data_IF_459480857975
#
_entry.id   IF_459480857975
#
_cell.length_a   1.000
_cell.length_b   1.000
_cell.length_c   1.000
_cell.angle_alpha   90.00
_cell.angle_beta   90.00
_cell.angle_gamma   90.00
#
_symmetry.space_group_name_H-M   'P 1'
#
loop_
_entity.id
_entity.type
_entity.pdbx_description
1 polymer ?
#
# COMPACT_ATOMS: atom_id res chain seq x y z
N UNK A 1 -29.73 28.32 -50.61
CA UNK A 1 -29.28 29.15 -51.13
C UNK A 1 -28.45 30.26 -50.25
N UNK A 2 -27.24 30.30 -51.31
CA UNK A 2 -26.53 30.99 -50.47
C UNK A 2 -25.08 30.59 -49.41
N UNK A 3 -24.23 29.90 -50.27
CA UNK A 3 -22.75 30.06 -49.83
C UNK A 3 -22.27 31.43 -49.35
N UNK A 4 -21.47 31.94 -48.21
CA UNK A 4 -20.22 32.34 -48.81
C UNK A 4 -18.78 31.40 -47.66
N UNK A 5 -17.77 31.52 -48.26
CA UNK A 5 -16.49 31.11 -48.32
C UNK A 5 -15.92 32.74 -48.25
N UNK A 6 -14.18 32.55 -47.04
CA UNK A 6 -13.91 33.56 -47.10
C UNK A 6 -12.56 32.73 -46.01
N UNK A 7 -12.13 32.24 -46.49
CA UNK A 7 -10.45 32.63 -46.96
C UNK A 7 -9.22 32.79 -45.72
N UNK A 8 -8.18 31.79 -46.20
CA UNK A 8 -7.26 31.65 -45.39
C UNK A 8 -6.28 33.18 -45.22
N UNK A 9 -5.55 33.10 -44.84
CA UNK A 9 -4.29 33.95 -44.37
C UNK A 9 -3.39 33.32 -43.93
N UNK A 10 -2.25 32.39 -44.65
CA UNK A 10 -0.60 32.18 -44.40
C UNK A 10 -0.10 33.40 -44.40
N UNK A 11 0.77 34.04 -43.18
CA UNK A 11 1.76 34.54 -43.29
C UNK A 11 3.36 33.95 -42.92
N UNK A 12 4.25 33.48 -44.21
CA UNK A 12 5.76 33.29 -43.63
C UNK A 12 6.46 34.50 -43.58
N UNK A 13 7.28 34.19 -43.11
CA UNK A 13 8.58 35.21 -43.30
C UNK A 13 9.58 34.73 -42.38
N UNK A 14 10.29 33.79 -42.37
CA UNK A 14 11.49 34.03 -43.28
C UNK A 14 13.01 34.31 -42.65
N UNK A 15 14.02 33.60 -42.03
CA UNK A 15 14.76 33.36 -42.77
C UNK A 15 16.05 34.95 -42.57
N UNK A 16 17.08 34.62 -41.16
CA UNK A 16 18.30 35.86 -41.54
C UNK A 16 19.34 34.72 -40.55
N UNK A 17 20.75 34.32 -41.18
CA UNK A 17 21.64 33.96 -40.94
C UNK A 17 22.52 34.82 -40.53
N UNK A 18 23.62 34.89 -39.47
CA UNK A 18 24.60 35.57 -39.97
C UNK A 18 25.85 34.72 -38.81
N UNK A 19 26.33 34.09 -39.69
CA UNK A 19 27.84 33.67 -38.78
C UNK A 19 28.80 34.82 -38.72
N UNK A 20 29.38 34.12 -37.47
CA UNK A 20 30.50 35.08 -36.95
C UNK A 20 31.72 34.15 -36.25
N UNK A 21 32.36 33.90 -36.92
CA UNK A 21 34.09 33.06 -36.10
C UNK A 21 34.89 33.97 -34.80
N UNK A 22 35.27 33.17 -34.19
CA UNK A 22 36.54 33.32 -33.03
C UNK A 22 36.32 33.37 -31.56
N UNK A 23 36.92 32.81 -31.08
CA UNK A 23 38.01 32.05 -30.79
C UNK A 23 38.22 31.63 -29.31
N UNK A 24 38.44 30.67 -29.23
CA UNK A 24 39.48 30.02 -28.37
C UNK A 24 39.93 30.88 -26.87
N UNK A 25 39.56 30.59 -25.74
CA UNK A 25 40.49 30.34 -24.59
C UNK A 25 39.73 29.16 -23.81
N UNK A 26 41.06 28.17 -23.22
CA UNK A 26 41.24 27.10 -22.28
C UNK A 26 41.29 27.84 -21.15
N UNK A 27 40.69 27.58 -20.21
CA UNK A 27 40.96 27.20 -18.94
C UNK A 27 40.96 25.89 -17.45
N UNK A 28 41.48 25.05 -17.68
CA UNK A 28 41.68 23.97 -16.96
C UNK A 28 41.76 24.38 -15.15
N UNK A 29 40.68 23.26 -14.72
CA UNK A 29 40.97 23.02 -13.18
C UNK A 29 42.05 23.54 -12.27
N UNK A 30 42.27 23.52 -11.17
CA UNK A 30 42.64 22.53 -10.44
C UNK A 30 42.00 21.34 -9.22
N UNK A 31 41.62 20.11 -9.81
CA UNK A 31 41.64 19.19 -8.05
C UNK A 31 42.57 20.07 -6.95
N UNK A 32 42.12 19.45 -5.50
CA UNK A 32 42.63 19.16 -4.97
C UNK A 32 42.48 18.25 -3.76
N UNK A 33 42.74 17.44 -3.85
CA UNK A 33 42.67 15.97 -2.65
C UNK A 33 43.91 16.94 -1.82
N UNK A 34 43.04 17.05 -0.36
CA UNK A 34 43.91 15.83 0.69
C UNK A 34 43.11 15.71 2.25
N UNK A 35 43.35 14.67 2.19
CA UNK A 35 42.97 13.98 3.48
C UNK A 35 43.59 14.82 4.81
N UNK A 36 43.14 14.78 6.14
CA UNK A 36 43.73 14.47 7.16
C UNK A 36 42.86 14.13 8.63
N UNK A 37 42.68 12.94 8.97
CA UNK A 37 42.43 12.54 10.29
C UNK A 37 43.37 13.63 11.53
N UNK A 38 42.72 12.98 12.31
CA UNK A 38 43.53 13.19 14.11
C UNK A 38 42.32 13.85 15.13
N UNK A 39 42.05 13.12 16.09
CA UNK A 39 42.25 12.35 16.77
C UNK A 39 41.66 12.77 18.09
N UNK A 40 41.45 11.44 18.47
CA UNK A 40 40.43 11.23 20.27
C UNK A 40 41.08 11.71 21.32
N UNK A 41 40.95 12.16 22.40
CA UNK A 41 41.15 11.31 23.19
C UNK A 41 39.59 10.43 24.31
N UNK A 42 40.09 9.26 24.66
CA UNK A 42 39.35 7.73 25.57
C UNK A 42 39.58 8.66 26.90
N UNK A 43 38.81 8.72 28.06
CA UNK A 43 39.02 8.33 29.40
C UNK A 43 37.34 7.78 29.75
N UNK A 44 36.96 6.61 30.23
CA UNK A 44 37.31 5.72 31.06
C UNK A 44 36.77 5.83 32.86
N UNK A 45 36.50 4.59 32.93
CA UNK A 45 36.48 3.71 34.14
C UNK A 45 35.31 4.11 35.20
N UNK A 46 34.37 2.77 34.87
CA UNK A 46 34.36 1.20 35.49
C UNK A 46 33.66 1.48 37.23
N UNK A 47 32.95 0.34 37.34
CA UNK A 47 32.61 0.02 38.37
C UNK A 47 31.50 -0.93 38.66
N UNK A 48 31.32 -3.00 38.44
CA UNK A 48 30.80 -3.32 38.97
C UNK A 48 31.73 -4.03 39.93
N UNK A 49 30.96 -5.33 40.60
CA UNK A 49 29.59 -5.85 41.28
C UNK A 49 29.54 -5.94 42.45
N UNK A 50 28.44 -6.54 43.05
CA UNK A 50 28.18 -7.91 44.00
C UNK A 50 26.66 -7.68 44.22
N UNK A 51 26.27 -8.94 43.84
CA UNK A 51 25.89 -10.28 43.98
C UNK A 51 25.20 -10.30 45.97
N UNK A 52 24.52 -11.48 45.94
CA UNK A 52 24.09 -12.43 46.93
C UNK A 52 22.97 -12.05 47.77
N UNK A 53 22.15 -13.11 48.20
CA UNK A 53 21.86 -14.42 48.35
C UNK A 53 20.51 -14.44 48.60
N UNK A 54 20.02 -15.41 48.28
CA UNK A 54 19.22 -16.42 48.79
C UNK A 54 18.37 -16.57 50.12
N UNK A 55 16.77 -16.75 49.76
CA UNK A 55 16.41 -18.16 50.36
C UNK A 55 14.88 -17.65 50.89
N UNK A 56 14.23 -19.02 50.35
CA UNK A 56 13.63 -19.81 50.70
C UNK A 56 12.27 -19.69 51.12
N UNK A 57 10.92 -20.79 51.19
CA UNK A 57 10.26 -21.18 52.31
C UNK A 57 9.18 -21.04 51.67
N UNK A 58 8.55 -22.00 51.12
CA UNK A 58 8.02 -23.26 51.03
C UNK A 58 5.98 -23.37 52.11
N UNK A 59 5.02 -23.60 51.29
CA UNK A 59 4.23 -24.59 51.39
C UNK A 59 3.31 -24.48 52.64
N UNK A 60 1.73 -24.26 51.76
CA UNK A 60 1.07 -25.57 52.27
C UNK A 60 -0.37 -25.26 52.29
N UNK A 61 -1.16 -26.33 51.69
CA UNK A 61 -2.51 -26.44 51.33
C UNK A 61 -3.53 -26.46 52.68
N UNK A 62 -4.83 -26.26 52.32
CA UNK A 62 -5.97 -27.17 52.48
C UNK A 62 -7.19 -25.79 52.26
N UNK A 63 -7.73 -26.59 50.92
CA UNK A 63 -9.02 -27.58 51.41
C UNK A 63 -10.32 -27.56 51.91
N UNK A 64 -11.18 -26.99 51.60
CA UNK A 64 -12.89 -27.45 52.07
C UNK A 64 -13.81 -27.76 51.45
N UNK A 65 -14.41 -28.60 50.99
CA UNK A 65 -15.88 -28.39 50.39
C UNK A 65 -16.61 -27.89 51.47
N UNK A 66 -18.02 -27.60 50.90
CA UNK A 66 -19.50 -28.43 51.20
C UNK A 66 -20.70 -27.54 51.09
N UNK A 67 -21.32 -27.80 49.81
CA UNK A 67 -22.71 -27.99 49.88
C UNK A 67 -23.89 -28.12 50.71
N UNK A 68 -24.46 -26.98 50.28
CA UNK A 68 -26.01 -27.44 50.60
C UNK A 68 -27.06 -26.58 49.22
N UNK A 69 -27.88 -27.21 48.87
CA UNK A 69 -29.02 -26.69 48.07
C UNK A 69 -30.45 -25.76 49.44
N UNK A 70 -30.99 -25.11 48.40
CA UNK A 70 -32.47 -25.58 48.08
C UNK A 70 -33.48 -24.18 47.51
N UNK A 71 -34.23 -24.42 46.71
CA UNK A 71 -35.79 -24.50 45.83
C UNK A 71 -35.96 -22.47 45.84
N UNK A 72 -36.22 -22.14 45.38
CA UNK A 72 -38.00 -22.41 44.39
C UNK A 72 -38.67 -21.08 44.03
N UNK A 73 -38.80 -20.81 42.38
CA UNK A 73 -40.01 -20.16 42.39
C UNK A 73 -39.64 -19.19 41.50
N UNK A 74 -40.70 -19.17 40.25
CA UNK A 74 -41.16 -18.94 39.31
C UNK A 74 -41.33 -17.25 38.87
N UNK A 75 -40.39 -16.63 38.22
CA UNK A 75 -41.14 -15.29 37.58
C UNK A 75 -40.60 -15.35 36.02
N UNK A 76 -41.54 -15.17 35.32
CA UNK A 76 -41.73 -14.95 33.82
C UNK A 76 -41.42 -13.64 33.81
N UNK A 77 -40.28 -13.35 33.47
CA UNK A 77 -40.11 -12.04 32.17
C UNK A 77 -39.67 -12.15 31.18
N UNK A 78 -40.57 -11.69 30.51
CA UNK A 78 -40.12 -11.79 28.84
C UNK A 78 -38.90 -11.25 28.46
N UNK A 79 -38.00 -12.01 27.79
CA UNK A 79 -36.86 -11.88 27.48
C UNK A 79 -37.00 -11.31 25.65
N UNK A 80 -36.97 -10.08 26.21
CA UNK A 80 -36.85 -9.25 24.59
C UNK A 80 -35.21 -10.04 24.31
N UNK A 81 -35.43 -10.91 22.62
CA UNK A 81 -34.55 -11.11 22.08
C UNK A 81 -33.68 -9.20 21.65
N UNK A 82 -32.79 -9.67 22.21
CA UNK A 82 -31.71 -8.60 21.57
C UNK A 82 -31.26 -9.19 19.97
N UNK A 83 -31.36 -8.55 19.05
CA UNK A 83 -30.72 -9.10 17.97
C UNK A 83 -28.91 -8.69 17.96
N UNK A 84 -28.86 -9.41 18.20
CA UNK A 84 -27.25 -9.74 18.35
C UNK A 84 -26.76 -9.06 16.76
N UNK A 85 -26.45 -7.84 16.79
CA UNK A 85 -26.17 -7.53 15.13
C UNK A 85 -24.57 -8.38 15.06
N UNK A 86 -24.98 -8.90 13.79
CA UNK A 86 -23.38 -9.98 13.73
C UNK A 86 -22.09 -9.22 14.02
N UNK A 87 -21.21 -10.11 14.45
CA UNK A 87 -20.47 -9.42 15.33
C UNK A 87 -19.33 -9.13 14.51
N UNK A 88 -18.56 -7.64 14.77
CA UNK A 88 -17.37 -7.21 14.07
C UNK A 88 -16.63 -7.98 14.61
N UNK A 89 -16.74 -8.42 15.34
CA UNK A 89 -15.28 -9.18 16.44
C UNK A 89 -14.66 -10.19 15.58
N UNK A 90 -14.73 -10.98 14.56
CA UNK A 90 -14.22 -11.97 13.69
C UNK A 90 -13.60 -11.30 12.19
N UNK A 91 -13.79 -10.30 12.36
CA UNK A 91 -12.95 -9.81 10.67
C UNK A 91 -11.71 -9.75 10.78
N UNK A 92 -10.68 -9.91 10.13
CA UNK A 92 -8.92 -10.18 10.41
C UNK A 92 -8.58 -8.83 9.76
N UNK A 93 -9.46 -8.27 9.12
CA UNK A 93 -8.86 -6.95 8.49
C UNK A 93 -9.21 -5.82 9.56
N UNK A 94 -10.13 -5.49 10.39
CA UNK A 94 -10.42 -4.91 11.05
C UNK A 94 -10.18 -4.66 12.10
N UNK A 95 -9.54 -6.01 12.87
CA UNK A 95 -8.55 -6.59 14.14
C UNK A 95 -6.99 -6.08 13.98
N UNK A 96 -6.62 -7.13 12.73
CA UNK A 96 -5.15 -6.54 11.79
C UNK A 96 -5.15 -5.16 11.83
N UNK A 97 -6.21 -3.91 11.36
CA UNK A 97 -5.96 -2.84 11.34
C UNK A 97 -6.00 -2.03 12.61
N UNK A 98 -6.47 -2.27 13.53
CA UNK A 98 -6.53 -1.61 14.83
C UNK A 98 -5.44 -2.02 15.85
N UNK A 99 -4.46 -2.90 15.48
CA UNK A 99 -3.09 -3.46 15.99
C UNK A 99 -2.03 -2.81 15.05
N UNK A 100 -2.44 -2.48 13.85
CA UNK A 100 -0.91 -2.34 13.39
C UNK A 100 -1.32 -0.46 13.14
N UNK A 101 -2.26 -0.05 13.30
CA UNK A 101 -2.53 1.65 11.94
C UNK A 101 -1.70 2.87 12.84
N UNK A 102 -1.46 2.55 14.14
CA UNK A 102 -0.36 3.68 14.67
C UNK A 102 -1.01 4.13 15.90
N UNK A 103 -1.18 5.44 16.49
CA UNK A 103 -1.19 5.36 18.01
C UNK A 103 -2.85 5.69 17.94
N UNK A 104 -3.65 6.08 16.78
CA UNK A 104 -5.09 6.36 16.70
C UNK A 104 -5.54 5.09 16.20
N UNK A 105 -6.75 5.05 16.82
CA UNK A 105 -7.89 3.90 16.45
C UNK A 105 -8.49 4.23 15.21
N UNK A 106 -8.06 3.45 14.42
CA UNK A 106 -8.73 4.20 12.89
C UNK A 106 -9.60 3.03 12.39
N UNK A 107 -10.51 2.43 13.43
CA UNK A 107 -11.38 1.79 13.58
C UNK A 107 -12.85 2.37 14.48
N UNK A 108 -12.08 3.71 14.56
CA UNK A 108 -13.49 4.38 15.49
C UNK A 108 -14.12 5.84 14.95
N UNK A 109 -15.02 5.97 14.93
CA UNK A 109 -15.80 7.09 14.69
C UNK A 109 -15.71 8.30 15.36
N UNK A 110 -15.47 8.05 16.49
CA UNK A 110 -15.82 8.96 17.97
C UNK A 110 -15.15 10.15 17.74
N UNK A 111 -16.21 11.25 18.14
CA UNK A 111 -15.10 12.55 17.73
C UNK A 111 -15.28 13.20 16.28
N UNK A 112 -16.32 12.39 15.38
CA UNK A 112 -16.42 12.43 13.65
C UNK A 112 -17.51 13.16 13.75
N UNK A 113 -17.78 14.65 14.24
CA UNK A 113 -18.79 15.24 13.93
C UNK A 113 -19.12 16.13 12.08
N UNK A 114 -18.78 15.21 11.27
CA UNK A 114 -18.93 16.22 9.95
C UNK A 114 -20.39 16.90 9.73
N UNK A 115 -20.35 18.09 9.32
CA UNK A 115 -21.28 18.74 8.61
C UNK A 115 -21.67 17.75 7.73
N UNK A 116 -23.28 18.02 7.46
CA UNK A 116 -24.52 17.54 6.57
C UNK A 116 -24.44 17.81 5.35
N UNK A 117 -24.13 16.76 4.15
CA UNK A 117 -24.17 17.04 3.18
C UNK A 117 -22.87 16.82 2.90
N UNK A 118 -21.67 17.02 3.29
CA UNK A 118 -20.02 16.94 3.16
C UNK A 118 -19.94 16.05 1.88
N UNK A 119 -18.69 16.05 1.56
CA UNK A 119 -18.14 15.43 0.47
C UNK A 119 -16.98 14.88 0.79
N UNK A 120 -16.62 13.56 0.98
CA UNK A 120 -15.24 12.95 0.80
C UNK A 120 -14.83 12.27 -0.97
N UNK A 121 -13.64 13.17 -1.37
CA UNK A 121 -13.78 12.43 -2.52
C UNK A 121 -12.28 11.52 -3.07
N UNK A 122 -12.34 10.60 -3.53
CA UNK A 122 -11.49 9.92 -3.87
C UNK A 122 -10.69 9.23 -5.00
N UNK A 123 -9.38 9.70 -5.46
CA UNK A 123 -9.16 8.91 -6.56
C UNK A 123 -8.18 7.90 -6.62
N UNK A 124 -8.15 6.93 -7.62
CA UNK A 124 -7.24 6.04 -6.98
C UNK A 124 -6.12 5.46 -8.01
N UNK A 125 -5.37 4.86 -8.45
CA UNK A 125 -4.89 4.04 -9.69
C UNK A 125 -5.75 3.44 -10.62
N UNK A 126 -6.52 2.79 -10.16
CA UNK A 126 -7.67 1.88 -11.58
C UNK A 126 -9.12 2.35 -10.55
N UNK A 127 -10.67 1.98 -11.27
CA UNK A 127 -11.41 1.89 -10.74
C UNK A 127 -12.07 -0.09 -11.46
N UNK A 128 -11.04 -0.89 -11.63
CA UNK A 128 -11.42 -2.23 -12.80
C UNK A 128 -10.41 -3.19 -11.79
N UNK A 129 -9.87 -2.95 -10.96
CA UNK A 129 -9.13 -4.34 -10.50
C UNK A 129 -9.74 -4.85 -8.55
N UNK A 130 -9.74 -6.08 -8.46
CA UNK A 130 -10.38 -6.36 -7.22
C UNK A 130 -10.08 -5.75 -6.38
N UNK A 131 -8.70 -5.22 -6.23
CA UNK A 131 -8.02 -4.80 -5.48
C UNK A 131 -8.57 -3.02 -4.76
N UNK A 132 -8.92 -2.51 -5.61
CA UNK A 132 -9.81 -1.29 -5.82
C UNK A 132 -11.28 -1.55 -5.37
N UNK A 133 -11.92 -2.46 -5.96
CA UNK A 133 -13.05 -2.87 -5.42
C UNK A 133 -13.57 -2.83 -3.81
N UNK A 134 -12.14 -3.60 -3.30
CA UNK A 134 -12.05 -3.93 -1.89
C UNK A 134 -11.91 -2.63 -1.22
N UNK A 135 -10.79 -1.71 -1.52
CA UNK A 135 -10.65 -0.43 -0.53
C UNK A 135 -12.02 0.29 -0.72
N UNK A 136 -12.81 0.42 -1.54
CA UNK A 136 -13.91 1.17 -2.19
C UNK A 136 -14.85 0.41 -1.40
N UNK A 137 -15.06 -0.90 -1.18
CA UNK A 137 -15.73 -1.45 0.05
C UNK A 137 -15.67 -1.15 1.43
N UNK A 138 -14.54 -1.20 1.79
CA UNK A 138 -14.00 -0.80 3.05
C UNK A 138 -14.56 1.02 3.22
N UNK A 139 -14.26 1.77 2.22
CA UNK A 139 -14.57 3.54 2.49
C UNK A 139 -15.94 3.37 2.41
N UNK A 140 -17.26 2.72 1.37
CA UNK A 140 -18.21 2.38 1.96
C UNK A 140 -18.75 2.42 3.03
N UNK A 141 -18.36 0.95 3.67
CA UNK A 141 -18.50 0.71 5.23
C UNK A 141 -18.33 1.87 6.06
N UNK A 142 -17.11 2.55 6.09
CA UNK A 142 -16.88 3.55 7.06
C UNK A 142 -18.09 4.84 7.26
N UNK A 143 -17.93 5.37 5.48
CA UNK A 143 -19.16 6.22 4.81
C UNK A 143 -20.65 5.76 5.91
N UNK A 144 -20.78 5.10 5.49
CA UNK A 144 -22.03 4.20 6.03
C UNK A 144 -22.25 4.67 7.65
N UNK A 145 -21.56 3.77 7.89
CA UNK A 145 -21.15 3.73 9.51
C UNK A 145 -21.06 5.50 10.44
N UNK A 146 -20.58 6.27 9.78
CA UNK A 146 -20.34 8.08 10.25
C UNK A 146 -21.77 8.58 9.57
N UNK A 147 -22.05 7.97 8.66
CA UNK A 147 -23.43 8.36 8.59
C UNK A 147 -24.96 7.93 9.75
N UNK A 148 -24.55 6.25 9.51
CA UNK A 148 -25.49 6.11 10.83
C UNK A 148 -25.65 6.73 11.73
N UNK A 149 -23.76 6.91 12.63
CA UNK A 149 -23.53 7.59 13.76
C UNK A 149 -24.30 8.92 13.83
N UNK A 150 -23.94 9.70 12.65
CA UNK A 150 -24.39 11.17 12.43
C UNK A 150 -26.08 11.37 12.39
N UNK A 151 -26.58 10.23 11.94
CA UNK A 151 -28.24 10.18 11.99
C UNK A 151 -28.30 11.12 10.76
N UNK A 152 -27.51 10.93 9.77
CA UNK A 152 -27.95 11.86 8.76
C UNK A 152 -28.83 10.58 7.69
N UNK A 153 -29.60 11.73 6.60
CA UNK A 153 -30.85 10.69 6.02
C UNK A 153 -30.74 11.81 4.73
N UNK A 154 -30.87 10.96 3.43
CA UNK A 154 -31.21 11.72 2.20
C UNK A 154 -30.25 12.79 2.03
N UNK A 155 -29.73 14.04 1.39
CA UNK A 155 -29.68 14.76 1.30
C UNK A 155 -28.65 15.30 2.26
N UNK A 156 -29.12 14.74 3.45
CA UNK A 156 -27.93 15.29 4.37
C UNK A 156 -26.50 14.12 4.68
N UNK A 157 -26.04 13.55 4.05
CA UNK A 157 -25.86 12.10 4.06
C UNK A 157 -24.31 12.59 3.87
N UNK A 158 -22.90 12.29 4.15
CA UNK A 158 -21.92 12.88 3.63
C UNK A 158 -21.62 11.47 2.48
N UNK A 159 -21.68 11.95 1.07
CA UNK A 159 -21.57 11.43 0.21
C UNK A 159 -19.30 11.02 0.26
N UNK A 160 -19.65 9.89 -1.49
CA UNK A 160 -18.29 9.43 -1.53
C UNK A 160 -18.04 9.67 -2.95
N UNK A 161 -17.51 10.26 -3.50
CA UNK A 161 -16.91 10.12 -5.26
C UNK A 161 -15.62 8.68 -4.75
N UNK A 162 -15.46 7.72 -5.70
CA UNK A 162 -14.53 7.25 -6.06
C UNK A 162 -14.51 6.69 -7.48
N UNK A 163 -12.92 7.01 -7.42
CA UNK A 163 -12.65 7.85 -9.36
C UNK A 163 -11.23 7.35 -9.57
N UNK A 164 -11.47 7.06 -10.96
CA UNK A 164 -9.92 6.83 -11.05
C UNK A 164 -9.49 6.44 -12.83
N UNK A 165 -8.71 6.55 -13.39
CA UNK A 165 -8.32 5.60 -14.66
C UNK A 165 -8.96 4.32 -14.79
N UNK A 166 -8.97 3.73 -15.70
CA UNK A 166 -9.17 2.34 -16.07
C UNK A 166 -7.87 1.63 -15.78
N UNK A 167 -6.77 2.06 -16.07
CA UNK A 167 -5.68 1.59 -16.13
C UNK A 167 -4.31 1.98 -15.00
N UNK A 168 -3.52 1.59 -14.39
CA UNK A 168 -2.67 1.54 -13.56
C UNK A 168 -1.79 2.32 -13.77
N UNK A 169 -1.69 2.51 -14.96
CA UNK A 169 -0.21 3.41 -15.93
C UNK A 169 -0.99 4.11 -16.49
N UNK A 170 -2.09 4.31 -16.43
CA UNK A 170 -2.85 6.00 -17.18
C UNK A 170 -2.84 7.42 -16.05
N UNK A 171 -1.54 8.07 -15.92
CA UNK A 171 -0.86 8.90 -15.36
C UNK A 171 -1.66 10.17 -15.84
N UNK A 172 -1.87 10.29 -17.37
CA UNK A 172 -2.49 11.60 -17.70
C UNK A 172 -4.26 11.99 -17.19
N UNK A 173 -4.61 10.75 -17.52
CA UNK A 173 -6.14 9.97 -17.23
C UNK A 173 -6.17 10.65 -15.61
N UNK A 174 -5.89 10.43 -14.87
CA UNK A 174 -5.28 10.13 -13.19
C UNK A 174 -5.59 11.78 -12.81
N UNK A 175 -4.53 13.04 -13.79
CA UNK A 175 -4.14 14.36 -13.30
C UNK A 175 -6.03 14.61 -13.86
N UNK A 176 -6.15 14.82 -14.70
CA UNK A 176 -7.24 14.94 -15.65
C UNK A 176 -8.65 14.90 -14.39
N UNK A 177 -8.86 13.60 -14.10
CA UNK A 177 -9.63 13.46 -12.71
C UNK A 177 -9.36 14.01 -11.69
N UNK A 178 -7.96 14.47 -10.87
CA UNK A 178 -7.97 14.94 -9.88
C UNK A 178 -8.33 16.31 -10.27
N UNK A 179 -8.33 17.19 -11.40
CA UNK A 179 -8.36 18.38 -11.66
C UNK A 179 -10.02 18.65 -11.67
N UNK A 180 -10.85 17.65 -12.09
CA UNK A 180 -12.09 17.30 -12.35
C UNK A 180 -12.81 17.32 -10.48
N UNK A 181 -12.36 16.55 -9.83
CA UNK A 181 -12.83 16.50 -8.56
C UNK A 181 -12.34 17.80 -7.57
N UNK A 182 -11.01 17.99 -7.83
CA UNK A 182 -10.71 19.72 -7.13
C UNK A 182 -11.78 20.38 -7.42
N UNK A 183 -12.18 20.57 -8.79
CA UNK A 183 -12.76 21.66 -9.30
C UNK A 183 -14.48 21.38 -8.80
N UNK A 184 -15.04 20.14 -7.67
CA UNK A 184 -16.49 20.22 -7.26
C UNK A 184 -16.19 20.93 -5.92
N UNK A 185 -15.06 21.24 -5.18
CA UNK A 185 -14.82 21.85 -3.37
C UNK A 185 -15.05 20.60 -2.89
N UNK A 186 -14.19 19.45 -2.68
CA UNK A 186 -14.52 18.71 -1.69
C UNK A 186 -14.27 18.90 -0.24
N UNK A 187 -14.98 18.44 0.92
CA UNK A 187 -14.34 18.56 1.93
C UNK A 187 -12.77 17.73 2.56
N UNK A 188 -12.58 17.34 1.57
CA UNK A 188 -11.28 16.40 1.24
C UNK A 188 -11.27 15.51 0.46
N UNK A 189 -9.43 15.30 0.00
CA UNK A 189 -9.12 14.47 -1.53
C UNK A 189 -8.84 12.97 -0.91
N UNK A 190 -9.00 12.40 -1.21
CA UNK A 190 -7.98 11.19 -0.49
C UNK A 190 -7.59 10.30 -1.78
N UNK A 191 -6.46 10.29 -2.11
CA UNK A 191 -5.34 10.10 -3.09
C UNK A 191 -4.60 8.96 -3.32
N UNK A 192 -4.24 7.80 -4.06
CA UNK A 192 -3.23 6.63 -4.19
C UNK A 192 -2.63 7.35 -5.48
N UNK A 193 -1.92 7.88 -5.72
CA UNK A 193 -1.04 8.32 -6.99
C UNK A 193 -0.54 7.34 -7.91
N UNK A 194 -0.71 7.45 -9.18
CA UNK A 194 0.08 6.32 -9.98
C UNK A 194 1.23 6.51 -10.13
N UNK A 195 1.85 7.74 -10.31
CA UNK A 195 3.04 8.55 -10.23
C UNK A 195 3.23 9.12 -9.14
N UNK A 196 4.57 9.41 -8.43
CA UNK A 196 4.33 9.93 -7.19
C UNK A 196 5.52 11.45 -7.16
N UNK A 197 5.29 12.00 -8.61
CA UNK A 197 5.59 13.25 -8.61
C UNK A 197 5.15 14.30 -9.75
N UNK A 198 3.82 13.50 -10.32
CA UNK A 198 3.55 13.84 -11.30
C UNK A 198 2.03 14.61 -10.75
N UNK A 199 1.49 14.71 -9.34
CA UNK A 199 0.38 15.57 -9.05
C UNK A 199 0.82 16.47 -8.07
N UNK A 200 2.31 17.14 -8.24
CA UNK A 200 2.00 18.20 -7.99
C UNK A 200 1.12 19.48 -7.70
N UNK A 201 0.99 19.95 -9.15
CA UNK A 201 -0.07 21.42 -9.43
C UNK A 201 -1.04 20.97 -8.49
N UNK A 202 -1.56 19.42 -8.76
CA UNK A 202 -2.96 19.26 -8.34
C UNK A 202 -2.94 19.58 -6.51
N UNK A 203 -1.81 19.10 -5.79
CA UNK A 203 -1.65 19.16 -4.62
C UNK A 203 -1.54 20.58 -3.83
N UNK A 204 -0.55 21.35 -4.61
CA UNK A 204 -1.09 22.87 -4.55
C UNK A 204 -2.37 23.54 -5.27
N UNK A 205 -3.17 23.03 -5.67
CA UNK A 205 -4.12 23.84 -5.90
C UNK A 205 -4.67 23.30 -4.80
N UNK A 206 -4.71 21.83 -4.61
CA UNK A 206 -5.87 21.51 -3.06
C UNK A 206 -5.25 22.27 -1.80
N UNK A 207 -4.13 22.57 -1.67
CA UNK A 207 -3.56 23.54 -0.41
C UNK A 207 -3.82 24.81 -0.71
N UNK A 208 -3.83 25.60 -1.90
CA UNK A 208 -4.62 26.90 -2.04
C UNK A 208 -6.06 27.50 -2.03
N UNK A 209 -7.08 25.85 -2.01
CA UNK A 209 -8.61 26.18 -1.46
C UNK A 209 -8.97 25.33 -0.18
N UNK A 210 -7.90 25.18 0.54
CA UNK A 210 -7.73 24.47 1.95
C UNK A 210 -8.45 23.58 2.34
N UNK A 211 -8.23 22.70 0.77
CA UNK A 211 -8.99 21.05 0.81
C UNK A 211 -7.48 20.07 1.52
N UNK A 212 -8.04 19.90 2.55
CA UNK A 212 -6.66 18.45 3.09
C UNK A 212 -6.42 17.10 2.04
N UNK A 213 -5.71 16.98 2.52
CA UNK A 213 -5.17 15.53 1.21
C UNK A 213 -4.65 14.75 1.91
N UNK A 214 -5.75 13.45 2.25
CA UNK A 214 -5.08 11.94 3.03
C UNK A 214 -4.91 10.90 1.25
N UNK A 215 -3.77 10.78 1.52
CA UNK A 215 -3.07 9.76 0.73
C UNK A 215 -2.99 8.32 0.93
N UNK A 216 -3.39 7.53 0.39
CA UNK A 216 -3.52 6.02 0.49
C UNK A 216 -3.24 5.33 -0.71
N UNK A 217 -2.37 4.10 -0.30
CA UNK A 217 -1.80 2.86 -1.08
C UNK A 217 -0.47 3.53 -1.70
N UNK A 218 -0.31 4.48 -1.87
CA UNK A 218 0.97 4.92 -2.83
C UNK A 218 0.86 6.18 -2.54
N UNK A 219 2.11 6.76 -2.32
CA UNK A 219 2.74 8.40 -2.17
C UNK A 219 3.13 9.10 -3.35
N UNK A 220 3.38 10.65 -2.19
CA UNK A 220 3.59 10.98 -3.51
C UNK A 220 5.12 11.56 -2.46
N UNK A 221 6.15 12.32 -3.52
CA UNK A 221 7.12 13.07 -2.95
C UNK A 221 7.38 14.34 -3.00
N UNK A 222 6.40 15.11 -2.83
CA UNK A 222 5.73 16.76 -2.98
C UNK A 222 4.14 16.69 -2.28
N UNK A 223 4.06 17.95 -2.16
CA UNK A 223 3.14 18.80 -1.48
C UNK A 223 2.67 18.65 0.19
N UNK A 224 1.55 19.33 0.40
CA UNK A 224 1.08 19.09 1.96
C UNK A 224 -0.07 17.77 2.16
N UNK A 225 0.67 17.13 2.67
CA UNK A 225 -0.07 15.57 3.24
C UNK A 225 -0.92 15.46 4.63
N UNK A 226 -1.88 15.32 5.32
CA UNK A 226 -2.44 15.05 6.69
C UNK A 226 -1.86 13.68 7.11
N UNK A 227 -1.94 12.66 6.02
CA UNK A 227 -1.60 11.22 6.53
C UNK A 227 -0.90 10.78 5.07
N UNK A 228 -0.56 9.59 5.63
CA UNK A 228 -0.43 8.85 4.25
C UNK A 228 -1.48 7.61 4.89
N UNK A 229 -1.90 6.50 4.57
CA UNK A 229 -2.53 5.39 4.67
C UNK A 229 -2.37 4.14 3.37
N UNK A 230 -1.12 3.25 4.41
CA UNK A 230 -0.52 2.41 2.88
C UNK A 230 -0.31 1.28 3.91
N UNK A 231 -0.23 0.20 2.88
CA UNK A 231 0.72 -1.06 3.68
C UNK A 231 2.08 -0.64 4.16
N UNK A 232 3.21 -0.88 5.06
CA UNK A 232 4.54 -1.05 5.31
C UNK A 232 5.03 -1.53 4.22
N UNK A 233 5.18 -1.07 2.70
CA UNK A 233 5.72 -1.46 1.90
C UNK A 233 6.78 -2.72 1.87
N UNK A 234 7.95 -1.66 1.99
CA UNK A 234 9.54 -1.85 2.59
C UNK A 234 9.51 -3.41 3.68
N UNK A 235 8.69 -3.11 4.85
CA UNK A 235 8.89 -4.44 5.76
C UNK A 235 7.85 -5.61 4.99
N UNK A 236 6.87 -5.43 4.29
CA UNK A 236 6.12 -6.41 3.54
C UNK A 236 6.83 -7.23 2.11
N UNK A 237 7.84 -6.22 1.13
CA UNK A 237 9.03 -6.25 0.34
C UNK A 237 10.08 -7.51 1.33
N UNK A 238 10.55 -7.28 2.53
CA UNK A 238 11.13 -7.99 3.17
C UNK A 238 10.88 -9.39 3.52
N UNK A 239 9.71 -9.42 3.78
CA UNK A 239 8.98 -10.47 4.49
C UNK A 239 8.51 -11.56 3.17
N UNK A 240 8.57 -10.58 2.00
CA UNK A 240 8.27 -11.35 0.37
C UNK A 240 9.91 -11.78 -0.27
N UNK A 241 11.07 -11.80 0.57
CA UNK A 241 12.47 -11.97 0.93
C UNK A 241 12.69 -13.26 1.32
N UNK A 242 12.15 -13.44 2.19
CA UNK A 242 12.42 -14.51 3.43
C UNK A 242 11.32 -15.70 2.80
N UNK A 243 9.91 -15.10 2.45
CA UNK A 243 9.54 -16.47 1.53
C UNK A 243 9.67 -16.97 0.51
N UNK A 244 10.72 -16.39 -0.29
CA UNK A 244 10.69 -16.76 -1.39
C UNK A 244 12.39 -17.58 -1.54
N UNK A 245 13.18 -17.20 -0.35
CA UNK A 245 14.40 -17.54 -0.04
C UNK A 245 14.34 -18.89 0.82
N UNK A 246 12.78 -19.13 1.75
CA UNK A 246 12.54 -20.37 1.96
C UNK A 246 11.75 -21.15 1.15
N UNK A 247 10.72 -20.71 -0.16
CA UNK A 247 10.80 -21.45 -1.20
C UNK A 247 11.61 -21.99 -2.11
N UNK A 248 12.52 -21.13 -2.27
CA UNK A 248 13.53 -22.15 -3.16
C UNK A 248 15.07 -22.51 -2.12
N UNK A 249 15.19 -23.19 -1.15
CA UNK A 249 16.03 -23.35 0.01
C UNK A 249 16.84 -22.64 0.21
N UNK A 250 16.72 -21.64 0.19
CA UNK A 250 18.22 -20.64 0.46
C UNK A 250 19.11 -20.21 -0.55
N UNK A 251 19.22 -20.52 -1.29
CA UNK A 251 20.63 -20.57 -2.47
C UNK A 251 20.08 -20.47 -4.08
N UNK A 252 20.39 -19.70 -5.01
CA UNK A 252 20.11 -19.28 -6.26
C UNK A 252 20.15 -18.03 -6.49
N UNK A 253 20.25 -18.10 -8.00
CA UNK A 253 19.98 -16.48 -8.92
C UNK A 253 18.09 -16.41 -8.96
N UNK A 254 17.77 -15.23 -8.39
CA UNK A 254 16.19 -14.75 -8.47
C UNK A 254 15.92 -13.73 -9.43
N UNK A 255 15.18 -13.48 -9.93
CA UNK A 255 14.72 -11.97 -10.56
C UNK A 255 13.56 -11.14 -9.75
N UNK A 256 13.55 -10.01 -10.10
CA UNK A 256 12.27 -8.95 -9.29
C UNK A 256 11.75 -8.56 -10.69
N UNK A 257 10.37 -8.99 -10.60
CA UNK A 257 9.50 -8.05 -11.41
C UNK A 257 9.07 -6.88 -11.20
N UNK A 258 8.60 -5.70 -10.74
CA UNK A 258 8.23 -4.80 -10.45
C UNK A 258 7.58 -3.95 -11.37
N UNK A 259 6.13 -3.47 -10.54
CA UNK A 259 5.41 -2.46 -11.12
C UNK A 259 5.72 -1.20 -11.62
N UNK A 260 5.88 -0.05 -12.41
CA UNK A 260 6.16 1.02 -12.66
C UNK A 260 7.22 1.99 -11.66
N UNK A 261 7.87 2.39 -12.00
CA UNK A 261 9.46 2.50 -11.34
C UNK A 261 9.23 3.82 -10.32
N UNK A 262 8.02 4.45 -11.59
CA UNK A 262 7.47 6.22 -10.31
C UNK A 262 6.92 6.13 -9.19
N UNK A 263 6.12 5.14 -9.38
CA UNK A 263 5.47 4.24 -8.14
C UNK A 263 5.82 3.74 -6.32
N UNK A 264 5.59 4.76 -5.57
CA UNK A 264 6.40 4.59 -4.23
C UNK A 264 6.43 3.35 -3.87
N UNK A 265 5.15 2.97 -3.62
CA UNK A 265 4.99 1.44 -3.38
C UNK A 265 5.71 0.40 -4.35
N UNK A 266 5.80 0.93 -5.40
CA UNK A 266 6.80 -0.20 -6.52
C UNK A 266 8.05 -0.53 -5.90
N UNK A 267 8.92 1.03 -5.50
CA UNK A 267 9.96 1.18 -5.21
C UNK A 267 10.22 0.31 -3.97
N UNK A 268 9.51 1.22 -2.83
CA UNK A 268 9.86 0.44 -1.25
C UNK A 268 9.56 -0.94 -1.65
N UNK A 269 8.38 -1.63 -1.78
CA UNK A 269 8.71 -3.73 -1.94
C UNK A 269 10.22 -4.00 -2.58
N UNK A 270 10.22 -3.27 -3.94
CA UNK A 270 11.75 -4.21 -4.29
C UNK A 270 12.90 -3.82 -3.56
N UNK A 271 13.14 -2.73 -2.63
CA UNK A 271 13.88 -2.04 -2.13
C UNK A 271 13.73 -2.63 -0.53
N UNK A 272 12.99 -3.19 0.34
CA UNK A 272 12.58 -3.93 0.80
C UNK A 272 13.14 -5.46 0.72
N UNK A 273 12.86 -5.86 -0.28
CA UNK A 273 13.54 -6.93 -0.64
C UNK A 273 14.67 -7.08 -1.46
N UNK A 274 15.40 -6.03 -1.62
CA UNK A 274 16.55 -6.13 -2.57
C UNK A 274 17.92 -6.14 -1.04
N UNK A 275 16.99 -5.21 0.29
CA UNK A 275 17.78 -5.19 1.25
C UNK A 275 17.88 -6.05 2.34
N UNK A 276 16.66 -7.60 2.10
CA UNK A 276 16.46 -8.42 3.57
C UNK A 276 17.04 -9.58 2.53
N UNK A 277 17.64 -9.61 1.16
CA UNK A 277 18.16 -10.47 0.53
C UNK A 277 19.63 -10.04 0.35
N UNK A 278 20.40 -8.73 0.64
CA UNK A 278 21.47 -8.48 1.03
C UNK A 278 22.11 -8.86 2.44
N UNK A 279 21.33 -8.24 3.14
CA UNK A 279 21.44 -8.66 5.07
C UNK A 279 21.57 -9.73 4.98
N UNK A 280 20.99 -10.69 4.74
CA UNK A 280 20.41 -12.09 5.65
C UNK A 280 20.12 -13.39 4.26
N UNK A 281 20.52 -13.14 3.05
CA UNK A 281 20.79 -14.35 2.31
C UNK A 281 21.81 -14.35 1.15
N UNK A 282 23.04 -14.63 1.65
CA UNK A 282 23.92 -14.01 0.92
C UNK A 282 24.27 -14.98 -0.22
N UNK A 283 23.81 -16.54 0.16
CA UNK A 283 23.68 -17.65 -1.07
C UNK A 283 22.28 -16.87 -2.31
N UNK A 284 21.78 -16.13 -2.00
CA UNK A 284 20.70 -15.73 -3.12
C UNK A 284 21.71 -14.30 -3.87
N UNK A 285 21.21 -14.48 -4.85
CA UNK A 285 22.18 -13.37 -5.62
C UNK A 285 20.46 -12.92 -7.21
N UNK A 286 19.81 -11.73 -6.72
CA UNK A 286 19.46 -10.88 -7.45
C UNK A 286 20.06 -10.34 -8.72
N UNK A 287 19.87 -11.33 -10.07
CA UNK A 287 20.32 -11.36 -11.45
C UNK A 287 19.53 -10.24 -12.29
N UNK A 288 18.30 -10.02 -11.70
CA UNK A 288 17.85 -8.99 -12.66
C UNK A 288 16.75 -8.35 -11.93
N UNK A 289 16.65 -7.19 -11.85
CA UNK A 289 15.43 -6.08 -11.92
C UNK A 289 14.86 -5.48 -12.66
N UNK A 290 13.22 -6.17 -13.39
CA UNK A 290 12.47 -5.16 -14.01
C UNK A 290 11.53 -4.37 -13.85
N UNK A 291 10.97 -3.08 -14.53
CA UNK A 291 10.01 -2.78 -14.00
C UNK A 291 9.28 -2.31 -15.44
N UNK A 292 8.09 -2.32 -14.73
CA UNK A 292 6.84 -2.52 -16.38
C UNK A 292 7.37 -1.21 -17.05
N UNK A 293 7.20 -0.82 -18.17
CA UNK A 293 7.17 0.00 -18.91
C UNK A 293 5.88 -0.15 -20.47
N UNK A 294 6.38 1.08 -20.99
CA UNK A 294 5.20 0.99 -22.17
C UNK A 294 6.02 0.45 -23.48
N UNK A 295 7.71 0.30 -23.64
CA UNK A 295 8.15 -0.64 -24.62
C UNK A 295 7.77 -2.19 -25.09
N UNK A 296 7.80 -2.76 -23.75
CA UNK A 296 7.50 -4.08 -23.63
C UNK A 296 6.72 -4.99 -22.14
N UNK A 297 5.75 -5.20 -23.01
CA UNK A 297 4.70 -6.19 -22.06
C UNK A 297 5.76 -6.83 -20.70
N UNK A 298 5.42 -6.70 -19.65
CA UNK A 298 5.58 -7.49 -18.29
C UNK A 298 5.92 -8.82 -18.61
N UNK A 299 4.74 -9.62 -19.61
CA UNK A 299 5.33 -11.21 -20.03
C UNK A 299 6.60 -11.56 -20.91
N UNK A 300 6.76 -9.92 -21.79
CA UNK A 300 7.62 -10.52 -22.98
C UNK A 300 9.43 -10.05 -22.22
N UNK A 301 9.14 -9.45 -21.31
CA UNK A 301 9.98 -9.00 -20.39
C UNK A 301 10.70 -10.05 -19.26
N UNK A 302 9.90 -10.58 -18.63
CA UNK A 302 9.85 -11.69 -18.15
C UNK A 302 10.33 -13.11 -18.86
N UNK A 303 10.10 -13.30 -20.36
CA UNK A 303 10.47 -14.40 -20.97
C UNK A 303 11.94 -14.55 -21.82
N UNK A 304 12.15 -12.48 -21.41
CA UNK A 304 13.75 -12.41 -21.98
C UNK A 304 14.63 -12.71 -20.80
N UNK A 305 14.19 -12.36 -19.45
CA UNK A 305 14.51 -13.02 -18.50
C UNK A 305 15.07 -13.93 -18.36
N UNK A 306 14.00 -15.24 -18.53
CA UNK A 306 14.01 -16.63 -18.49
C UNK A 306 15.13 -17.08 -19.68
N UNK A 307 15.62 -15.96 -20.78
CA UNK A 307 16.45 -16.62 -21.93
C UNK A 307 17.59 -16.58 -21.38
N UNK A 308 17.68 -15.06 -20.88
CA UNK A 308 19.56 -14.28 -20.30
C UNK A 308 19.68 -15.46 -19.10
N UNK A 309 18.96 -15.51 -18.41
CA UNK A 309 18.86 -16.18 -17.24
C UNK A 309 18.84 -17.53 -16.79
N UNK A 310 19.43 -18.56 -17.70
CA UNK A 310 18.98 -19.96 -17.40
C UNK A 310 18.96 -20.92 -16.34
N UNK A 311 19.86 -20.54 -15.02
CA UNK A 311 19.94 -20.83 -14.18
C UNK A 311 18.69 -20.32 -12.66
N UNK A 312 17.93 -19.16 -13.13
CA UNK A 312 17.35 -18.76 -12.11
C UNK A 312 16.12 -19.80 -11.69
N UNK A 313 16.17 -19.68 -10.52
CA UNK A 313 15.38 -20.14 -9.46
C UNK A 313 13.49 -19.77 -8.81
N UNK A 314 13.74 -18.91 -8.60
CA UNK A 314 12.76 -17.72 -8.46
C UNK A 314 12.66 -16.25 -8.71
N UNK A 315 11.42 -15.93 -8.78
CA UNK A 315 11.15 -14.78 -8.92
C UNK A 315 10.48 -14.13 -7.61
N UNK A 316 10.39 -12.49 -7.69
CA UNK A 316 9.63 -11.71 -6.96
C UNK A 316 8.31 -10.67 -7.43
N UNK A 317 7.23 -10.88 -7.46
CA UNK A 317 6.48 -9.62 -8.56
C UNK A 317 6.03 -8.78 -7.15
N UNK A 318 5.90 -7.39 -7.53
CA UNK A 318 5.32 -6.24 -6.55
C UNK A 318 4.47 -6.39 -6.73
N UNK A 319 3.74 -6.61 -7.10
CA UNK A 319 1.89 -6.42 -7.65
C UNK A 319 1.08 -7.71 -8.26
N UNK A 320 -0.14 -7.77 -7.80
CA UNK A 320 -0.72 -8.85 -9.06
C UNK A 320 -0.50 -9.31 -10.25
N UNK A 321 -0.67 -7.40 -10.82
CA UNK A 321 -0.71 -7.64 -12.45
C UNK A 321 1.14 -8.50 -13.10
N UNK A 322 1.77 -8.00 -12.58
CA UNK A 322 3.04 -8.29 -12.41
C UNK A 322 3.63 -10.01 -12.50
N UNK A 323 2.79 -10.52 -11.36
CA UNK A 323 2.13 -11.57 -10.57
C UNK A 323 1.78 -12.64 -11.75
N UNK A 324 1.08 -12.49 -12.21
CA UNK A 324 -0.07 -12.59 -13.20
C UNK A 324 0.64 -13.13 -14.46
N UNK A 325 1.34 -12.26 -15.10
CA UNK A 325 1.99 -11.87 -16.82
C UNK A 325 3.40 -13.22 -16.25
N UNK A 326 3.85 -12.84 -15.03
CA UNK A 326 5.19 -13.67 -14.85
C UNK A 326 4.87 -15.05 -15.15
N UNK A 327 3.60 -15.61 -14.38
CA UNK A 327 3.25 -16.77 -13.95
C UNK A 327 3.05 -17.61 -15.16
N UNK A 328 2.02 -16.15 -16.43
CA UNK A 328 2.18 -17.45 -17.69
C UNK A 328 3.44 -17.31 -18.70
N UNK A 329 4.61 -16.08 -18.27
CA UNK A 329 5.43 -16.78 -18.78
C UNK A 329 6.11 -17.81 -18.75
N UNK A 330 6.25 -18.09 -17.41
CA UNK A 330 6.81 -19.69 -16.79
C UNK A 330 6.47 -20.54 -17.32
N UNK A 331 5.06 -20.46 -17.14
CA UNK A 331 4.25 -21.50 -17.85
C UNK A 331 4.32 -21.91 -19.69
N UNK A 332 4.78 -20.87 -19.95
CA UNK A 332 4.89 -21.00 -21.58
C UNK A 332 6.48 -21.35 -22.17
N UNK A 333 7.13 -21.30 -20.65
CA UNK A 333 8.16 -21.68 -20.88
C UNK A 333 8.43 -22.99 -20.37
N UNK A 334 7.72 -23.35 -19.85
CA UNK A 334 7.42 -25.07 -19.35
C UNK A 334 8.61 -24.78 -18.00
N UNK A 335 8.23 -23.64 -17.50
CA UNK A 335 9.01 -23.59 -16.15
C UNK A 335 8.09 -23.37 -14.92
N UNK A 336 7.04 -24.17 -14.62
CA UNK A 336 5.87 -23.85 -13.85
C UNK A 336 6.59 -24.46 -12.63
N UNK A 337 7.80 -25.23 -12.25
CA UNK A 337 7.96 -25.63 -11.21
C UNK A 337 8.92 -24.65 -10.27
N UNK A 338 9.02 -23.50 -10.83
CA UNK A 338 9.99 -22.57 -10.55
C UNK A 338 9.05 -21.60 -9.24
N UNK A 339 10.19 -21.27 -8.23
CA UNK A 339 9.66 -20.56 -6.99
C UNK A 339 8.89 -19.32 -7.26
N UNK A 340 7.97 -18.67 -6.98
CA UNK A 340 7.00 -17.08 -7.40
C UNK A 340 6.21 -16.61 -5.82
N UNK A 341 6.88 -15.89 -5.71
CA UNK A 341 6.39 -15.37 -4.86
C UNK A 341 5.98 -13.59 -5.18
N UNK A 342 4.69 -13.94 -4.98
CA UNK A 342 3.77 -12.20 -5.17
C UNK A 342 3.59 -11.40 -4.26
N UNK A 343 3.00 -10.13 -4.49
CA UNK A 343 2.07 -9.06 -3.95
C UNK A 343 0.48 -9.35 -4.04
N UNK A 344 -0.20 -8.96 -3.02
CA UNK A 344 -1.85 -9.06 -3.30
C UNK A 344 -2.28 -10.26 -3.60
N UNK A 345 -3.85 -10.28 -4.04
CA UNK A 345 -4.09 -11.87 -3.99
C UNK A 345 -5.46 -12.38 -4.97
N UNK A 346 -5.38 -11.98 -5.67
CA UNK A 346 -6.61 -11.66 -6.76
C UNK A 346 -6.30 -12.98 -7.11
N UNK A 347 -7.79 -13.13 -8.41
CA UNK A 347 -8.05 -14.75 -8.34
C UNK A 347 -6.63 -15.47 -9.38
N UNK A 348 -6.20 -15.24 -10.38
CA UNK A 348 -5.14 -16.20 -10.96
C UNK A 348 -4.15 -16.12 -9.91
N UNK A 349 -3.82 -15.62 -9.20
CA UNK A 349 -2.53 -15.72 -8.30
C UNK A 349 -3.28 -16.75 -6.96
N UNK A 350 -4.53 -16.61 -7.34
CA UNK A 350 -5.67 -17.79 -5.76
C UNK A 350 -5.28 -18.93 -6.96
N UNK A 351 -5.59 -19.37 -7.72
CA UNK A 351 -5.65 -20.51 -8.80
C UNK A 351 -3.74 -20.84 -8.58
N UNK A 352 -2.96 -20.43 -8.94
CA UNK A 352 -1.48 -20.36 -8.58
C UNK A 352 -0.96 -20.75 -7.92
N UNK A 353 -1.58 -20.12 -6.13
CA UNK A 353 -1.16 -21.17 -4.91
C UNK A 353 -1.69 -22.48 -4.99
N UNK A 354 -2.90 -22.40 -5.10
CA UNK A 354 -3.71 -24.11 -5.06
C UNK A 354 -3.41 -24.89 -5.87
N UNK A 355 -2.81 -24.51 -7.02
CA UNK A 355 -1.74 -25.21 -7.95
C UNK A 355 -0.45 -25.55 -7.62
N UNK A 356 0.33 -25.00 -6.96
CA UNK A 356 1.59 -24.91 -6.37
C UNK A 356 2.21 -24.11 -7.37
N UNK A 357 2.17 -23.54 -8.30
CA UNK A 357 2.64 -22.61 -9.48
C UNK A 357 3.48 -21.14 -8.73
N UNK A 358 2.78 -20.89 -7.59
CA UNK A 358 2.81 -19.81 -6.47
C UNK A 358 2.69 -20.41 -5.33
N UNK A 359 4.29 -19.80 -4.80
CA UNK A 359 4.50 -20.34 -3.13
C UNK A 359 3.64 -19.64 -2.23
N UNK A 360 3.01 -18.39 -2.41
CA UNK A 360 2.56 -17.58 -1.41
C UNK A 360 2.38 -15.78 -2.36
N UNK A 361 1.36 -15.45 -1.95
CA UNK A 361 1.35 -13.68 -1.64
C UNK A 361 1.94 -13.08 -0.23
N UNK A 362 2.09 -11.71 -0.55
CA UNK A 362 2.09 -10.89 0.75
C UNK A 362 0.45 -9.75 0.05
N UNK A 363 0.15 -10.34 0.81
CA UNK A 363 -1.60 -9.93 0.45
C UNK A 363 -1.87 -8.94 1.31
N UNK A 364 -1.89 -7.55 0.98
CA UNK A 364 -2.11 -6.42 1.25
C UNK A 364 -3.85 -6.01 2.44
N UNK A 365 -4.30 -5.14 3.45
CA UNK A 365 -5.43 -4.75 3.89
C UNK A 365 -6.28 -3.92 3.34
N UNK A 366 -6.84 -4.00 1.90
CA UNK A 366 -7.38 -3.07 0.65
C UNK A 366 -8.57 -2.62 1.88
N UNK A 367 -9.37 -3.55 2.52
CA UNK A 367 -10.63 -3.26 2.96
C UNK A 367 -10.18 -2.29 4.49
N UNK A 368 -9.44 -3.06 5.32
CA UNK A 368 -8.83 -2.06 6.48
C UNK A 368 -8.76 -0.90 5.94
N UNK A 369 -7.52 -0.30 4.80
CA UNK A 369 -7.00 1.00 4.04
C UNK A 369 -8.37 1.59 3.38
N UNK A 370 -9.11 1.07 3.22
CA UNK A 370 -10.58 1.97 2.90
C UNK A 370 -10.74 2.66 3.75
N UNK A 371 -11.27 1.35 4.86
CA UNK A 371 -12.22 2.26 6.20
C UNK A 371 -10.95 2.95 6.87
N UNK A 372 -9.82 2.33 7.18
CA UNK A 372 -8.92 3.65 7.64
C UNK A 372 -9.02 5.35 7.30
N UNK A 373 -8.51 5.16 6.05
CA UNK A 373 -8.36 6.41 4.92
C UNK A 373 -9.76 7.46 5.10
N UNK A 374 -10.99 6.73 5.31
CA UNK A 374 -12.52 7.67 5.29
C UNK A 374 -12.27 8.02 6.78
N UNK A 375 -12.06 6.98 7.63
CA UNK A 375 -11.95 7.71 9.20
C UNK A 375 -10.07 9.16 9.30
N UNK A 376 -9.36 8.92 8.96
CA UNK A 376 -8.22 9.66 8.90
C UNK A 376 -8.81 10.94 8.12
N UNK A 377 -9.48 10.90 6.74
CA UNK A 377 -10.14 12.14 5.70
C UNK A 377 -11.15 12.73 6.56
N UNK A 378 -11.59 12.20 7.57
CA UNK A 378 -12.70 12.58 8.04
C UNK A 378 -12.13 13.40 9.82
N UNK A 379 -11.03 13.29 10.38
CA UNK A 379 -10.65 14.12 10.90
C UNK A 379 -9.78 14.77 10.28
N UNK A 380 -8.92 15.11 9.17
CA UNK A 380 -8.13 15.87 8.67
C UNK A 380 -9.03 17.11 8.06
N UNK A 381 -10.27 16.59 7.92
CA UNK A 381 -11.68 17.63 7.43
C UNK A 381 -11.51 18.64 8.96
N UNK A 382 -11.93 18.17 9.74
CA UNK A 382 -11.81 18.42 10.97
C UNK A 382 -11.00 19.36 11.45
N UNK A 383 -9.86 19.39 11.36
CA UNK A 383 -8.97 19.76 11.22
C UNK A 383 -7.61 19.20 12.75
N UNK A 384 -8.74 17.67 13.06
CA UNK A 384 -7.95 16.81 13.81
C UNK A 384 -6.83 16.24 13.38
N UNK A 385 -5.62 15.93 14.26
CA UNK A 385 -4.20 15.03 13.88
C UNK A 385 -4.51 13.88 13.80
N UNK A 386 -3.94 13.61 12.78
CA UNK A 386 -3.77 12.25 12.13
C UNK A 386 -2.17 11.79 12.59
N UNK A 387 -2.00 10.29 12.66
CA UNK A 387 -0.55 9.89 12.51
C UNK A 387 -0.05 9.87 11.62
N UNK A 388 1.24 10.58 11.10
CA UNK A 388 1.95 10.66 9.62
C UNK A 388 2.07 9.23 8.84
N UNK A 389 1.94 8.18 9.31
CA UNK A 389 1.69 7.18 8.62
C UNK A 389 0.43 6.07 9.42
N UNK A 390 -0.31 5.59 8.70
CA UNK A 390 -1.24 5.00 9.09
C UNK A 390 -1.33 3.02 8.13
N UNK A 391 -0.92 1.81 8.97
CA UNK A 391 -0.39 1.04 8.59
C UNK A 391 -1.63 0.24 8.49
N UNK A 392 -2.26 -0.67 7.61
CA UNK A 392 -3.79 -1.09 7.61
C UNK A 392 -3.02 -2.67 7.60
N UNK A 393 -2.03 -3.20 7.70
CA UNK A 393 -1.13 -4.62 8.22
C UNK A 393 -1.38 -5.42 6.46
N UNK A 394 -0.68 -6.23 6.71
CA UNK A 394 -0.91 -7.49 5.45
C UNK A 394 -0.73 -8.38 6.35
N UNK A 395 -0.61 -9.91 5.19
CA UNK A 395 -0.42 -11.36 5.77
C UNK A 395 -0.33 -11.64 4.54
N UNK A 396 0.51 -12.86 5.36
CA UNK A 396 1.23 -14.13 4.17
C UNK A 396 0.05 -15.17 4.09
N UNK A 397 0.02 -15.30 2.63
CA UNK A 397 -1.54 -16.22 2.13
C UNK A 397 -0.87 -17.07 1.40
N UNK A 398 -0.71 -18.40 1.96
CA UNK A 398 -0.39 -19.96 1.24
C UNK A 398 -1.66 -20.79 0.91
N UNK A 399 -0.97 -21.80 0.31
CA UNK A 399 -1.95 -23.24 0.31
C UNK A 399 -2.29 -23.36 1.26
N UNK A 400 -2.16 -22.71 2.37
CA UNK A 400 -2.11 -23.82 3.55
C UNK A 400 -3.36 -23.02 4.37
N UNK A 401 -3.53 -21.47 3.87
CA UNK A 401 -3.89 -20.27 4.78
C UNK A 401 -5.28 -20.52 3.53
N UNK A 402 -4.81 -20.12 2.32
CA UNK A 402 -5.89 -19.62 1.62
C UNK A 402 -7.48 -20.04 1.72
N UNK A 403 -7.77 -20.89 2.46
CA UNK A 403 -9.22 -21.33 2.24
C UNK A 403 -9.53 -21.04 3.76
N UNK A 404 -8.81 -19.75 4.46
CA UNK A 404 -9.40 -19.58 5.96
C UNK A 404 -10.16 -18.43 5.47
N UNK A 405 -11.81 -18.49 6.45
CA UNK A 405 -12.46 -17.67 5.86
C UNK A 405 -12.52 -16.18 6.66
N UNK A 406 -11.44 -16.46 7.54
CA UNK A 406 -11.04 -14.82 8.11
C UNK A 406 -10.05 -14.00 7.50
N UNK A 407 -9.21 -14.52 5.98
CA UNK A 407 -8.70 -13.82 5.10
C UNK A 407 -9.97 -13.41 3.74
N UNK A 408 -10.88 -13.75 3.84
CA UNK A 408 -11.89 -13.48 1.99
C UNK A 408 -11.55 -11.96 2.17
N UNK A 409 -11.34 -11.15 3.30
CA UNK A 409 -11.55 -9.79 2.71
C UNK A 409 -10.15 -9.16 2.11
N UNK A 410 -8.86 -9.93 2.23
CA UNK A 410 -7.65 -10.12 1.79
C UNK A 410 -7.29 -10.61 0.46
N UNK A 411 -8.87 -11.78 0.24
CA UNK A 411 -8.68 -12.50 -1.27
C UNK A 411 -10.25 -11.55 -1.92
N UNK A 412 -9.54 -10.96 -3.15
CA UNK A 412 -10.51 -10.40 -4.29
C UNK A 412 -10.58 -11.09 -5.61
N UNK A 413 -11.67 -10.89 -6.73
CA UNK A 413 -11.82 -11.66 -7.77
C UNK A 413 -11.11 -10.58 -9.13
#
# INVERSE_FOLDING_TARGET
MKRTIVALLCIALAVGSLAGCGDKNKNEVPVNTEAKAEDKPVVGSSGEPQKDTEEDGKEEEKDNTENAENTGEDEKSQDAEEEKEPGMSEDLTMTTLKSSAGTIDYTSLEGLDLEAGGHIAVVVKSTKTGYWETVKKGMEAAVKDLNKKLEYKGDDKIKLSFEGPSDETDVESQINIIDAVLAENPGVLCLAAIDMESCQAQLETAEENGIPVVVLDSGVVTGTVNSVCATDNKAAGADAAKKLSEAMGGSGEIAVMAHIESSESSQDREAGFADEIAANHPEIKIVNVSYENEEMSVKEMAAKVLEENPNLKGYFCTNQMTADDVLDALKEAGKEDMAVVGFDAGKKQKEAIKDGREAGVIAQNPYGMGYATVVAAARAWLGLENDSFINPGYQWIDAASLDDEKLKNYLYE
#
